data_IF_980787305462
#
_entry.id   IF_980787305462
#
_cell.length_a   1.000
_cell.length_b   1.000
_cell.length_c   1.000
_cell.angle_alpha   90.00
_cell.angle_beta   90.00
_cell.angle_gamma   90.00
#
_symmetry.space_group_name_H-M   'P 1'
#
loop_
_entity.id
_entity.type
_entity.pdbx_description
1 polymer ?
#
# COMPACT_ATOMS: atom_id res chain seq x y z
N UNK A 1 12.66 -11.28 18.22
CA UNK A 1 11.82 -10.74 17.50
C UNK A 1 11.50 -9.67 16.83
N UNK A 2 11.79 -9.26 15.79
CA UNK A 2 11.22 -7.99 15.05
C UNK A 2 10.15 -8.66 14.40
N UNK A 3 8.76 -7.78 14.88
CA UNK A 3 8.26 -8.49 14.82
C UNK A 3 7.44 -8.21 13.35
N UNK A 4 7.38 -9.24 12.83
CA UNK A 4 6.94 -9.88 11.43
C UNK A 4 5.16 -9.48 11.81
N UNK A 5 4.93 -8.29 11.99
CA UNK A 5 3.69 -8.27 12.46
C UNK A 5 2.78 -7.52 11.10
N UNK A 6 1.29 -7.60 10.91
CA UNK A 6 1.12 -7.31 9.87
C UNK A 6 1.23 -5.64 10.46
N UNK A 7 1.15 -4.97 8.91
CA UNK A 7 0.79 -3.34 9.27
C UNK A 7 -0.59 -3.27 9.18
N UNK A 8 -1.51 -2.84 9.89
CA UNK A 8 -2.68 -2.80 9.97
C UNK A 8 -2.67 -1.69 8.59
N UNK A 9 -2.44 -1.00 8.05
CA UNK A 9 -2.77 0.17 6.61
C UNK A 9 -2.55 -1.12 5.82
N UNK A 10 -1.40 -1.81 6.02
CA UNK A 10 -1.40 -2.95 4.94
C UNK A 10 -2.67 -4.14 4.92
N UNK A 11 -3.34 -4.50 5.71
CA UNK A 11 -4.61 -5.21 6.02
C UNK A 11 -5.41 -4.29 5.61
N UNK A 12 -5.67 -3.48 5.88
CA UNK A 12 -6.88 -2.44 5.07
C UNK A 12 -6.99 -2.86 3.31
N UNK A 13 -5.40 -2.67 2.92
CA UNK A 13 -5.14 -2.31 1.56
C UNK A 13 -5.52 -3.04 1.11
N UNK A 14 -5.29 -4.65 1.23
CA UNK A 14 -5.22 -5.84 1.11
C UNK A 14 -7.07 -6.00 0.98
N UNK A 15 -7.67 -5.96 1.65
CA UNK A 15 -9.20 -6.46 2.32
C UNK A 15 -9.76 -5.06 0.80
N UNK A 16 -9.57 -4.13 0.70
CA UNK A 16 -10.08 -3.30 0.08
C UNK A 16 -9.74 -3.50 -1.67
N UNK A 17 -8.11 -4.49 -1.98
CA UNK A 17 -7.94 -4.69 -3.34
C UNK A 17 -8.91 -6.45 -3.70
N UNK A 18 -9.21 -6.59 -2.29
CA UNK A 18 -9.60 -8.20 -2.47
C UNK A 18 -11.34 -7.98 -2.69
N UNK A 19 -11.85 -6.94 -2.12
CA UNK A 19 -13.28 -6.21 -2.48
C UNK A 19 -13.24 -5.71 -4.13
N UNK A 20 -12.13 -5.40 -4.49
CA UNK A 20 -12.37 -5.24 -5.98
C UNK A 20 -11.79 -4.11 -6.31
N UNK A 21 -11.19 -3.13 -5.50
CA UNK A 21 -10.68 -1.70 -5.74
C UNK A 21 -8.94 -1.84 -6.36
N UNK A 22 -9.52 -1.11 -7.21
CA UNK A 22 -8.29 -1.02 -7.88
C UNK A 22 -7.18 -0.12 -7.69
N UNK A 23 -5.78 -0.20 -7.58
CA UNK A 23 -4.47 0.53 -7.39
C UNK A 23 -4.54 1.43 -9.04
N UNK A 24 -4.30 2.59 -8.22
CA UNK A 24 -4.13 3.33 -9.43
C UNK A 24 -3.12 4.31 -9.36
N UNK A 25 -1.70 4.28 -8.12
CA UNK A 25 -0.71 5.28 -8.36
C UNK A 25 0.18 4.47 -7.07
N UNK A 26 1.51 3.91 -7.29
CA UNK A 26 2.11 4.02 -6.37
C UNK A 26 3.25 4.92 -6.71
N UNK A 27 3.99 4.98 -4.97
CA UNK A 27 4.93 6.22 -4.70
C UNK A 27 5.80 5.43 -3.62
N UNK A 28 7.18 5.39 -4.20
CA UNK A 28 8.05 4.57 -3.36
C UNK A 28 8.94 5.62 -2.28
N UNK A 29 9.61 6.06 -1.52
CA UNK A 29 10.08 6.56 -0.81
C UNK A 29 9.83 7.75 -0.66
N UNK A 30 8.62 7.67 -0.52
CA UNK A 30 8.24 9.25 0.19
C UNK A 30 8.49 9.84 1.32
N UNK A 31 9.04 10.95 1.34
CA UNK A 31 9.55 11.74 2.25
C UNK A 31 8.10 11.69 3.41
N UNK A 32 8.41 11.16 4.58
CA UNK A 32 7.86 11.40 5.48
C UNK A 32 8.00 11.92 6.69
N UNK A 33 7.58 12.98 7.79
CA UNK A 33 8.07 13.64 9.17
C UNK A 33 8.79 11.70 9.94
N UNK A 34 8.46 11.09 9.97
CA UNK A 34 8.62 9.90 10.52
C UNK A 34 9.82 9.26 9.50
N UNK A 35 10.12 9.30 8.53
CA UNK A 35 11.08 8.79 7.70
C UNK A 35 10.35 8.58 5.57
N UNK A 36 11.05 7.73 5.47
CA UNK A 36 10.82 7.39 3.76
C UNK A 36 9.78 6.48 3.89
N UNK A 37 8.72 6.26 3.62
CA UNK A 37 7.78 5.33 3.12
C UNK A 37 7.37 5.47 1.91
N UNK A 38 6.32 3.87 1.97
CA UNK A 38 5.64 4.32 0.45
C UNK A 38 3.98 4.58 0.40
N UNK A 39 3.70 5.09 -0.45
CA UNK A 39 2.10 5.70 -0.84
C UNK A 39 1.46 5.09 -1.83
N UNK A 40 0.11 4.56 -1.41
CA UNK A 40 -0.59 4.27 -2.14
C UNK A 40 -2.03 4.59 -2.75
N UNK A 41 -2.62 5.08 -3.78
CA UNK A 41 -3.89 5.32 -3.95
C UNK A 41 -4.18 4.41 -4.74
N UNK A 42 -5.62 3.82 -4.16
CA UNK A 42 -6.45 3.15 -4.69
C UNK A 42 -8.18 3.88 -5.22
N UNK A 43 -8.56 3.34 -6.15
CA UNK A 43 -10.05 3.62 -5.88
C UNK A 43 -10.81 2.56 -6.73
N UNK A 44 -12.39 2.70 -5.92
CA UNK A 44 -13.13 1.42 -6.37
C UNK A 44 -13.54 1.25 -7.98
N UNK A 45 -13.96 -0.34 -8.36
CA UNK A 45 -14.34 -0.35 -9.14
C UNK A 45 -15.61 0.46 -9.45
N UNK A 46 -16.61 0.61 -8.88
CA UNK A 46 -17.71 1.63 -9.28
C UNK A 46 -16.94 3.30 -9.30
N UNK A 47 -17.66 4.15 -9.76
CA UNK A 47 -17.46 5.24 -9.76
C UNK A 47 -17.73 5.73 -8.67
N UNK A 48 -17.03 6.43 -7.58
CA UNK A 48 -16.18 6.30 -6.79
C UNK A 48 -15.07 7.13 -5.97
N UNK A 49 -14.90 7.34 -4.91
CA UNK A 49 -13.60 8.52 -4.15
C UNK A 49 -12.42 7.76 -3.95
N UNK A 50 -11.61 8.25 -4.42
CA UNK A 50 -9.82 7.68 -4.36
C UNK A 50 -9.73 7.78 -3.01
N UNK A 51 -8.95 6.77 -2.77
CA UNK A 51 -7.93 6.30 -1.10
C UNK A 51 -6.81 5.81 -1.24
N UNK A 52 -6.14 6.85 0.23
CA UNK A 52 -4.81 6.89 0.03
C UNK A 52 -4.06 6.52 1.25
N UNK A 53 -3.02 5.57 1.17
CA UNK A 53 -2.61 4.61 2.15
C UNK A 53 -0.96 4.73 2.46
N UNK A 54 -0.27 5.01 3.46
CA UNK A 54 1.13 5.76 3.79
C UNK A 54 1.69 4.81 4.69
N UNK A 55 2.35 4.06 4.44
CA UNK A 55 2.93 3.40 5.38
C UNK A 55 4.74 3.20 5.21
N UNK A 56 6.09 3.67 6.46
CA UNK A 56 7.26 3.20 6.01
C UNK A 56 7.41 1.42 6.91
N UNK A 57 6.47 0.83 6.83
CA UNK A 57 6.60 -0.55 6.76
C UNK A 57 7.07 -1.51 6.17
N UNK A 58 8.22 -2.39 6.48
CA UNK A 58 8.96 -2.85 5.47
C UNK A 58 7.95 -4.42 4.45
N UNK A 59 6.92 -4.63 5.61
CA UNK A 59 5.92 -5.14 4.41
C UNK A 59 4.78 -5.14 4.02
N UNK A 60 4.48 -3.51 3.98
CA UNK A 60 3.82 -2.92 3.14
C UNK A 60 4.62 -2.99 1.69
N UNK A 61 6.12 -2.26 1.80
CA UNK A 61 6.70 -1.74 0.73
C UNK A 61 6.64 -2.98 -0.28
N UNK A 62 7.20 -4.73 0.65
CA UNK A 62 7.05 -5.95 -0.59
C UNK A 62 5.97 -5.83 -1.03
N UNK A 63 4.61 -5.44 -0.57
CA UNK A 63 3.43 -5.99 -1.07
C UNK A 63 3.43 -5.17 -2.22
N UNK A 64 3.79 -3.97 -2.12
CA UNK A 64 3.43 -2.57 -3.26
C UNK A 64 4.55 -2.89 -4.61
N UNK A 65 5.64 -3.05 -4.11
CA UNK A 65 6.27 -3.84 -4.98
C UNK A 65 5.66 -5.27 -6.19
N UNK A 66 5.02 -5.97 -5.55
CA UNK A 66 4.78 -7.19 -5.93
C UNK A 66 3.63 -6.73 -6.83
N UNK A 67 2.97 -5.25 -6.32
CA UNK A 67 2.03 -5.08 -7.28
C UNK A 67 2.45 -4.36 -8.46
N UNK A 68 3.10 -3.88 -8.42
CA UNK A 68 3.99 -3.18 -9.73
C UNK A 68 4.78 -4.33 -10.55
N UNK A 69 4.45 -5.28 -10.57
CA UNK A 69 5.07 -6.15 -11.09
C UNK A 69 6.30 -6.83 -11.53
N UNK A 70 7.36 -5.79 -10.33
CA UNK A 70 8.80 -5.96 -9.98
C UNK A 70 9.07 -6.94 -9.26
N UNK A 71 9.06 -8.17 -10.24
CA UNK A 71 9.17 -9.50 -9.88
C UNK A 71 11.27 -9.60 -9.35
N UNK A 72 11.21 -9.50 -8.25
CA UNK A 72 12.42 -9.88 -8.04
C UNK A 72 13.54 -10.75 -8.74
#
# INVERSE_FOLDING_TARGET
MAGWGDDPILEELRTLIEEGWEVVSIEEDVDTDDGPADRVVIRPAADGEVREFVSDHLAFHRYVTGLQGETY
#
